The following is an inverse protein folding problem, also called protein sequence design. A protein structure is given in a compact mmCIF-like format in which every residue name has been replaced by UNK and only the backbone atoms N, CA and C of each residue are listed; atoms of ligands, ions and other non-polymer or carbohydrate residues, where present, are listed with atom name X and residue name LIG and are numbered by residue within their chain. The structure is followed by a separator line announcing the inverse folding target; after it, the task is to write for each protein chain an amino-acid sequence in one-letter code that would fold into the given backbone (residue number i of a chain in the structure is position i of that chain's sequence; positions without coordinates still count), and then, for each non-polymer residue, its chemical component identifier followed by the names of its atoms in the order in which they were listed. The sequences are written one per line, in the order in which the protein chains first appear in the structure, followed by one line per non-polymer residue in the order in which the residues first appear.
data_IF_979816497496
#
_entry.id   IF_979816497496
#
_cell.length_a   1.000
_cell.length_b   1.000
_cell.length_c   1.000
_cell.angle_alpha   90.00
_cell.angle_beta   90.00
_cell.angle_gamma   90.00
#
_symmetry.space_group_name_H-M   'P 1'
#
loop_
_entity.id
_entity.type
_entity.pdbx_description
1 polymer ?
#
# COMPACT_ATOMS: atom_id res chain seq x y z
N UNK A 1 58.58 -56.34 -4.63
CA UNK A 1 57.56 -55.70 -3.97
C UNK A 1 56.76 -56.77 -3.70
N UNK A 2 56.49 -56.97 -2.53
CA UNK A 2 55.63 -57.40 -1.66
C UNK A 2 56.37 -57.89 -0.18
N UNK A 3 55.56 -56.92 0.71
CA UNK A 3 55.56 -57.64 1.89
C UNK A 3 56.57 -58.10 3.15
N UNK A 4 56.63 -57.46 3.74
CA UNK A 4 56.80 -57.93 5.85
C UNK A 4 57.63 -58.17 6.67
N UNK A 5 57.89 -58.09 7.90
CA UNK A 5 58.60 -58.01 8.87
C UNK A 5 59.64 -56.81 9.17
N UNK A 6 59.24 -56.18 10.55
CA UNK A 6 59.42 -56.79 12.09
C UNK A 6 59.13 -55.89 12.86
N UNK A 7 58.55 -56.81 13.74
CA UNK A 7 58.26 -56.32 14.91
C UNK A 7 58.25 -54.88 16.27
N UNK A 8 57.39 -54.93 16.99
CA UNK A 8 57.71 -55.60 18.28
C UNK A 8 56.45 -55.23 18.95
N UNK A 9 55.46 -55.91 19.94
CA UNK A 9 54.97 -56.08 21.24
C UNK A 9 55.58 -55.75 22.29
N UNK A 10 55.39 -55.62 23.30
CA UNK A 10 54.69 -55.37 24.77
C UNK A 10 54.48 -54.42 25.89
N UNK A 11 53.33 -54.34 26.07
CA UNK A 11 53.58 -53.91 28.02
C UNK A 11 52.23 -53.14 28.16
N UNK A 12 51.23 -54.00 28.84
CA UNK A 12 50.65 -52.98 30.45
C UNK A 12 48.85 -53.21 29.68
N UNK A 13 48.58 -54.22 30.49
CA UNK A 13 47.22 -54.26 30.36
C UNK A 13 46.84 -53.77 31.44
N UNK A 14 45.87 -52.84 31.93
CA UNK A 14 44.46 -53.08 33.25
C UNK A 14 43.93 -51.26 33.34
N UNK A 15 42.67 -52.01 33.46
CA UNK A 15 41.98 -50.77 34.65
C UNK A 15 41.00 -49.40 34.01
N UNK A 16 40.09 -49.67 33.39
CA UNK A 16 38.58 -48.98 33.39
C UNK A 16 38.72 -48.05 34.77
N UNK A 17 38.84 -47.24 34.68
CA UNK A 17 38.24 -45.96 36.11
C UNK A 17 36.87 -45.31 34.72
N UNK A 18 36.14 -45.18 35.79
CA UNK A 18 34.87 -44.67 35.63
C UNK A 18 35.03 -43.20 35.85
N UNK A 19 35.00 -42.14 34.70
CA UNK A 19 35.02 -40.74 35.13
C UNK A 19 34.10 -40.72 35.29
N UNK A 20 33.58 -40.01 36.85
CA UNK A 20 32.18 -39.25 37.53
C UNK A 20 32.48 -37.91 37.07
N UNK A 21 31.98 -36.98 35.67
CA UNK A 21 31.98 -35.63 35.86
C UNK A 21 30.98 -34.93 36.40
N UNK A 22 31.50 -34.30 37.51
CA UNK A 22 30.69 -33.63 38.38
C UNK A 22 30.37 -32.18 37.68
N UNK A 23 29.07 -32.02 37.33
CA UNK A 23 28.18 -30.65 36.84
C UNK A 23 29.25 -29.23 37.88
N UNK A 24 30.27 -28.78 37.37
CA UNK A 24 30.53 -27.17 37.73
C UNK A 24 29.50 -26.30 37.40
N UNK A 25 28.67 -25.61 37.94
CA UNK A 25 27.19 -25.02 37.38
C UNK A 25 28.21 -23.52 37.78
N UNK A 26 28.52 -23.18 36.88
CA UNK A 26 29.25 -21.98 36.33
C UNK A 26 28.04 -21.21 36.14
N UNK A 27 27.76 -20.40 37.65
CA UNK A 27 26.85 -19.35 37.48
C UNK A 27 27.80 -18.28 37.37
N UNK A 28 27.69 -17.77 35.75
CA UNK A 28 28.30 -16.21 35.50
C UNK A 28 27.06 -15.45 35.70
N UNK A 29 26.93 -14.94 36.48
CA UNK A 29 26.05 -13.71 36.85
C UNK A 29 26.49 -13.11 35.61
N UNK A 30 25.94 -13.40 34.52
CA UNK A 30 25.40 -12.17 33.40
C UNK A 30 24.68 -11.44 33.95
N UNK A 31 25.53 -10.31 34.40
CA UNK A 31 25.07 -8.77 34.32
C UNK A 31 24.69 -8.32 32.54
N UNK A 32 24.04 -8.59 31.92
CA UNK A 32 23.05 -8.20 31.05
C UNK A 32 22.21 -7.03 31.76
N UNK A 33 23.25 -5.31 32.05
CA UNK A 33 22.49 -4.60 31.79
C UNK A 33 22.83 -4.40 30.02
N UNK A 34 21.70 -4.46 30.04
CA UNK A 34 20.99 -4.30 28.63
C UNK A 34 21.02 -2.89 28.83
N UNK A 35 21.80 -1.83 28.47
CA UNK A 35 22.21 -0.36 28.31
C UNK A 35 21.09 -0.30 27.27
N UNK A 36 20.07 -0.07 27.31
CA UNK A 36 18.58 0.42 26.66
C UNK A 36 19.21 1.81 26.15
N UNK A 37 20.29 1.97 25.52
CA UNK A 37 20.65 2.81 24.36
C UNK A 37 19.64 3.63 24.10
N UNK A 38 18.91 4.78 24.09
CA UNK A 38 18.26 5.24 22.83
C UNK A 38 19.07 5.59 22.11
N UNK A 39 18.78 4.41 21.04
CA UNK A 39 18.95 4.29 19.30
C UNK A 39 18.49 5.89 18.22
N UNK A 40 18.75 7.33 19.13
CA UNK A 40 18.32 8.09 18.53
C UNK A 40 18.87 7.81 16.74
N UNK A 41 17.95 8.19 15.69
CA UNK A 41 18.21 8.37 14.73
C UNK A 41 18.67 9.56 14.29
N UNK A 42 19.98 9.75 13.92
CA UNK A 42 20.68 11.14 13.05
C UNK A 42 20.14 11.71 11.91
N UNK A 43 20.33 12.71 11.54
CA UNK A 43 20.78 12.73 9.86
C UNK A 43 22.05 12.83 9.55
N UNK A 44 21.87 11.47 8.79
CA UNK A 44 23.19 10.56 8.36
C UNK A 44 23.82 11.11 6.86
N UNK A 45 22.35 11.70 5.99
CA UNK A 45 22.73 11.22 4.70
C UNK A 45 21.97 12.73 3.88
N UNK A 46 22.10 13.48 3.72
CA UNK A 46 21.52 14.74 2.82
C UNK A 46 21.85 14.82 1.31
N UNK A 47 20.89 14.33 0.35
CA UNK A 47 21.17 14.41 -1.18
C UNK A 47 20.26 15.30 -1.69
N UNK A 48 21.08 16.44 -2.94
CA UNK A 48 20.01 17.73 -3.49
C UNK A 48 20.20 17.29 -4.90
N UNK A 49 19.13 17.14 -5.65
CA UNK A 49 18.78 16.99 -7.16
C UNK A 49 18.19 18.08 -7.80
N UNK A 50 18.92 18.81 -9.01
CA UNK A 50 17.91 19.27 -10.11
C UNK A 50 17.03 18.20 -10.59
N UNK A 51 15.36 18.69 -10.93
CA UNK A 51 14.61 17.95 -11.58
C UNK A 51 14.11 18.61 -12.61
N UNK A 52 15.38 19.55 -12.83
CA UNK A 52 15.10 20.30 -14.40
C UNK A 52 15.26 18.93 -15.35
N UNK A 53 14.50 18.92 -16.44
CA UNK A 53 14.97 17.71 -17.32
C UNK A 53 14.68 15.99 -17.10
N UNK A 54 13.96 15.79 -15.64
CA UNK A 54 13.41 14.95 -14.97
C UNK A 54 12.31 14.26 -15.43
N UNK A 55 12.00 13.77 -15.67
CA UNK A 55 10.40 13.17 -16.05
C UNK A 55 9.86 11.76 -15.23
N UNK A 56 10.78 11.24 -14.47
CA UNK A 56 10.30 10.12 -13.68
C UNK A 56 11.76 10.26 -12.63
N UNK A 57 10.71 10.40 -10.91
CA UNK A 57 11.74 10.24 -10.03
C UNK A 57 11.27 8.80 -9.40
N UNK A 58 12.11 7.80 -8.98
CA UNK A 58 11.63 6.53 -7.37
C UNK A 58 12.35 7.08 -6.55
N UNK A 59 11.57 6.69 -5.22
CA UNK A 59 11.86 6.42 -3.85
C UNK A 59 11.49 5.41 -3.50
N UNK A 60 12.47 3.99 -2.99
CA UNK A 60 12.47 2.91 -2.89
C UNK A 60 12.74 2.85 -1.86
N UNK A 61 12.25 2.06 -0.76
CA UNK A 61 12.80 1.37 0.39
C UNK A 61 12.30 0.53 1.19
N UNK A 62 12.64 -0.30 1.81
CA UNK A 62 11.74 -1.78 2.19
C UNK A 62 11.17 -1.82 3.02
N UNK A 63 11.11 -1.46 4.46
CA UNK A 63 10.61 -1.54 5.77
C UNK A 63 10.43 0.13 6.23
N UNK A 64 11.61 1.06 5.60
CA UNK A 64 11.41 2.21 6.28
C UNK A 64 10.28 3.52 5.96
N UNK A 65 9.25 4.31 7.15
CA UNK A 65 9.06 5.25 6.95
C UNK A 65 9.33 6.10 5.85
N UNK A 66 8.48 6.48 4.91
CA UNK A 66 8.81 7.42 3.68
C UNK A 66 8.17 8.59 3.86
N UNK A 67 8.74 10.17 4.57
CA UNK A 67 7.48 10.55 4.92
C UNK A 67 8.28 12.05 3.24
N UNK A 68 7.08 12.56 2.94
CA UNK A 68 7.28 13.58 1.88
C UNK A 68 6.89 14.97 2.50
N UNK A 69 7.51 15.67 2.39
CA UNK A 69 7.25 17.28 2.67
C UNK A 69 7.21 18.12 1.67
N UNK A 70 6.62 19.34 1.32
CA UNK A 70 6.53 20.43 0.49
C UNK A 70 7.79 20.85 -0.13
N UNK A 71 8.57 20.67 -0.68
CA UNK A 71 9.81 21.61 -1.24
C UNK A 71 9.46 22.99 -1.13
N UNK A 72 9.96 23.94 -0.53
CA UNK A 72 9.92 25.72 -1.02
C UNK A 72 10.97 26.00 -1.99
N UNK A 73 11.86 25.45 -2.44
CA UNK A 73 12.84 25.22 -3.73
C UNK A 73 12.60 24.59 -4.71
N UNK A 74 13.41 24.67 -5.79
CA UNK A 74 13.36 23.89 -7.25
C UNK A 74 14.21 22.60 -7.43
N UNK A 75 14.46 22.07 -5.95
CA UNK A 75 15.51 21.00 -6.00
C UNK A 75 14.47 20.06 -5.26
N UNK A 76 14.84 18.38 -5.51
CA UNK A 76 14.84 17.73 -4.39
C UNK A 76 15.68 17.48 -3.55
N UNK A 77 15.13 17.23 -2.08
CA UNK A 77 16.23 17.08 -0.88
C UNK A 77 15.62 15.77 -0.50
N UNK A 78 16.48 14.62 -0.45
CA UNK A 78 16.45 13.97 0.36
C UNK A 78 17.39 13.41 1.54
N UNK A 79 16.38 13.29 2.39
CA UNK A 79 16.93 12.98 4.16
C UNK A 79 17.43 12.01 4.63
N UNK A 80 18.50 11.27 5.02
CA UNK A 80 18.14 9.88 5.66
C UNK A 80 18.56 9.77 6.99
N UNK A 81 17.32 9.46 7.83
CA UNK A 81 18.04 9.39 9.07
C UNK A 81 17.91 7.84 9.40
N UNK A 82 18.99 7.74 10.65
CA UNK A 82 19.84 6.74 11.09
C UNK A 82 20.43 6.05 12.34
N UNK A 83 19.98 5.31 13.36
CA UNK A 83 20.75 5.25 14.35
C UNK A 83 22.34 4.74 14.58
N UNK A 84 22.77 4.25 13.08
CA UNK A 84 24.33 3.69 12.87
C UNK A 84 24.17 4.32 11.09
N UNK A 85 25.68 5.00 11.00
CA UNK A 85 26.12 5.67 9.94
C UNK A 85 26.99 4.89 9.61
N UNK A 86 26.84 3.94 8.31
CA UNK A 86 27.59 3.06 7.46
C UNK A 86 27.64 3.83 5.99
N UNK A 87 28.74 4.29 5.12
CA UNK A 87 27.77 4.45 3.83
C UNK A 87 27.63 3.53 2.79
N UNK A 88 27.24 2.27 3.20
CA UNK A 88 27.13 0.97 2.53
C UNK A 88 25.56 1.08 3.23
N UNK A 89 24.62 1.84 3.90
CA UNK A 89 23.58 1.65 4.54
C UNK A 89 22.73 3.06 4.10
N UNK A 90 23.79 3.92 3.36
CA UNK A 90 23.06 5.04 2.79
C UNK A 90 22.62 4.54 1.51
N UNK A 91 21.41 5.51 0.67
CA UNK A 91 20.79 5.41 -0.43
C UNK A 91 21.54 5.17 -1.57
N UNK A 92 21.64 4.55 -2.15
CA UNK A 92 22.16 4.37 -3.87
C UNK A 92 21.17 5.27 -5.11
N UNK A 93 21.91 6.19 -5.18
CA UNK A 93 21.69 6.91 -6.52
C UNK A 93 21.85 6.59 -8.04
N UNK A 94 20.83 6.36 -8.52
CA UNK A 94 21.11 5.78 -9.71
C UNK A 94 20.41 6.67 -10.97
N UNK A 95 21.01 7.33 -11.82
CA UNK A 95 20.60 8.63 -12.87
C UNK A 95 20.91 7.93 -14.47
N UNK A 96 19.99 7.68 -14.92
CA UNK A 96 19.98 7.37 -16.51
C UNK A 96 19.02 8.44 -17.03
N UNK A 97 19.59 9.04 -18.28
CA UNK A 97 18.94 9.61 -18.95
C UNK A 97 17.82 10.68 -18.02
N UNK A 98 16.42 10.59 -18.26
CA UNK A 98 15.68 11.86 -17.66
C UNK A 98 15.01 11.14 -15.98
N UNK A 99 15.78 10.10 -15.78
CA UNK A 99 15.32 9.33 -14.77
C UNK A 99 15.95 9.58 -13.41
N UNK A 100 15.69 9.32 -12.00
CA UNK A 100 16.48 9.07 -10.89
C UNK A 100 15.83 8.25 -10.16
N UNK A 101 16.56 7.62 -9.49
CA UNK A 101 15.86 6.33 -8.81
C UNK A 101 16.69 6.19 -7.79
N UNK A 102 16.63 6.44 -6.17
CA UNK A 102 16.96 6.57 -5.21
C UNK A 102 16.62 5.28 -4.25
N UNK A 103 17.18 4.41 -4.02
CA UNK A 103 17.02 2.92 -3.27
C UNK A 103 17.51 2.75 -2.07
N UNK A 104 17.25 2.14 -0.96
CA UNK A 104 17.75 1.95 0.15
C UNK A 104 19.38 1.13 -0.10
N UNK A 105 20.44 1.74 1.18
CA UNK A 105 21.34 0.69 1.04
C UNK A 105 21.00 -0.52 1.84
N UNK A 106 22.00 -1.13 2.23
CA UNK A 106 22.44 -2.38 2.98
C UNK A 106 21.83 -1.75 4.53
N UNK A 107 21.40 -2.90 4.94
CA UNK A 107 21.50 -3.08 6.41
C UNK A 107 21.99 -3.81 7.34
N UNK A 108 22.29 -3.55 8.84
CA UNK A 108 23.30 -4.71 9.39
C UNK A 108 22.57 -5.57 9.70
N UNK A 109 23.88 -6.87 9.47
CA UNK A 109 23.58 -8.17 9.53
C UNK A 109 23.10 -8.27 11.58
N UNK A 110 21.91 -8.85 11.90
CA UNK A 110 20.82 -8.31 13.05
C UNK A 110 20.44 -6.99 13.94
N UNK A 111 19.56 -7.01 12.81
CA UNK A 111 19.00 -5.47 12.76
C UNK A 111 18.25 -4.82 13.84
N UNK A 112 18.57 -5.85 15.07
CA UNK A 112 17.72 -5.54 16.13
C UNK A 112 17.17 -3.81 16.84
N UNK A 113 17.68 -3.14 16.82
CA UNK A 113 17.66 -1.66 17.53
C UNK A 113 17.78 -0.87 16.25
N UNK A 114 18.32 -0.86 14.91
CA UNK A 114 18.23 -0.37 14.00
C UNK A 114 17.24 0.48 13.08
N UNK A 115 17.28 1.98 13.24
CA UNK A 115 16.30 2.83 13.41
C UNK A 115 16.78 3.37 11.77
N UNK A 116 15.94 3.53 11.07
CA UNK A 116 15.87 4.48 9.52
C UNK A 116 14.56 5.08 9.12
N UNK A 117 14.87 6.11 8.88
CA UNK A 117 13.59 6.62 7.69
C UNK A 117 13.87 7.93 6.99
N UNK A 118 12.97 8.44 6.42
CA UNK A 118 13.41 9.07 5.22
C UNK A 118 12.50 10.13 4.67
N UNK A 119 12.96 11.41 4.98
CA UNK A 119 12.24 12.57 4.64
C UNK A 119 12.62 13.32 3.12
N UNK A 120 11.73 12.90 2.05
CA UNK A 120 11.83 13.69 0.73
C UNK A 120 11.08 15.14 0.64
N UNK A 121 12.20 16.02 0.55
CA UNK A 121 11.26 17.40 0.25
C UNK A 121 10.94 17.54 -0.96
N UNK A 122 9.92 17.39 -1.78
CA UNK A 122 9.43 17.62 -3.38
C UNK A 122 9.30 18.88 -3.59
N UNK A 123 9.69 19.48 -5.09
CA UNK A 123 9.44 20.58 -5.04
C UNK A 123 7.83 20.62 -5.88
N UNK A 124 7.09 22.06 -5.44
CA UNK A 124 6.10 21.89 -5.78
C UNK A 124 5.79 22.14 -7.68
N UNK A 125 6.77 22.76 -8.16
CA UNK A 125 7.46 22.82 -9.70
C UNK A 125 7.61 21.33 -10.32
N UNK A 126 7.61 19.81 -9.51
CA UNK A 126 7.83 18.59 -9.91
C UNK A 126 6.18 18.04 -10.49
N UNK A 127 5.95 17.95 -12.13
CA UNK A 127 4.93 17.60 -12.42
C UNK A 127 4.95 16.28 -13.00
N UNK A 128 5.67 15.59 -13.14
CA UNK A 128 6.16 14.35 -14.18
C UNK A 128 5.97 13.18 -13.12
N UNK A 129 6.47 12.20 -13.25
CA UNK A 129 5.97 10.79 -12.93
C UNK A 129 6.75 10.54 -11.37
N UNK A 130 6.08 10.21 -10.29
CA UNK A 130 6.12 9.71 -9.15
C UNK A 130 6.33 8.31 -8.94
N UNK A 131 7.20 7.53 -8.63
CA UNK A 131 6.95 6.33 -7.96
C UNK A 131 7.38 6.37 -6.60
N UNK A 132 6.50 5.64 -5.81
CA UNK A 132 7.29 5.21 -4.38
C UNK A 132 6.87 3.93 -3.83
N UNK A 133 8.13 3.28 -3.42
CA UNK A 133 7.73 1.89 -2.79
C UNK A 133 8.02 1.67 -1.84
N UNK A 134 7.50 0.46 -1.06
CA UNK A 134 7.99 -0.12 -0.33
C UNK A 134 7.29 -1.49 0.30
N UNK A 135 7.92 -2.34 1.13
CA UNK A 135 7.67 -3.80 1.34
C UNK A 135 6.47 -3.63 2.85
N UNK A 136 7.45 -3.20 3.80
CA UNK A 136 6.44 -2.83 5.39
C UNK A 136 6.83 -1.28 5.65
N UNK A 137 6.76 -0.47 4.99
CA UNK A 137 7.22 0.94 4.94
C UNK A 137 5.61 1.34 5.33
N UNK A 138 5.71 3.08 5.90
CA UNK A 138 4.12 3.80 6.21
C UNK A 138 5.21 4.57 5.00
N UNK A 139 4.17 4.88 4.28
CA UNK A 139 4.22 6.51 2.98
C UNK A 139 3.41 7.11 3.70
N UNK A 140 3.70 8.41 3.81
CA UNK A 140 2.91 9.64 3.97
C UNK A 140 3.30 10.95 3.34
N UNK A 141 2.24 11.05 2.36
CA UNK A 141 2.43 12.09 1.90
C UNK A 141 1.28 13.06 1.98
N UNK A 142 0.96 13.62 3.31
CA UNK A 142 -0.20 14.56 3.82
C UNK A 142 -0.22 15.90 4.18
N UNK A 143 1.10 16.18 3.90
CA UNK A 143 2.06 17.12 3.90
C UNK A 143 2.23 18.02 2.38
N UNK A 144 1.91 17.78 1.66
CA UNK A 144 1.95 17.72 -0.04
C UNK A 144 0.84 18.11 -0.53
N UNK A 145 1.00 19.26 -1.69
CA UNK A 145 -0.61 18.92 -2.66
C UNK A 145 0.50 19.42 -3.87
N UNK A 146 0.19 17.99 -4.88
CA UNK A 146 1.03 17.87 -5.75
C UNK A 146 0.12 17.61 -6.72
N UNK A 147 0.48 18.34 -8.33
CA UNK A 147 -0.05 17.75 -9.50
C UNK A 147 1.46 17.23 -9.92
N UNK A 148 0.83 15.51 -10.42
CA UNK A 148 1.73 14.74 -11.16
C UNK A 148 0.97 14.62 -12.67
N UNK A 149 1.85 13.90 -13.33
CA UNK A 149 1.29 13.22 -14.71
C UNK A 149 1.00 12.16 -14.17
N UNK A 150 1.84 11.08 -13.21
CA UNK A 150 1.42 9.74 -13.31
C UNK A 150 1.95 9.46 -11.25
N UNK A 151 1.07 9.25 -10.36
CA UNK A 151 1.63 8.68 -9.38
C UNK A 151 1.15 7.07 -9.07
N UNK A 152 2.22 6.76 -8.90
CA UNK A 152 2.32 4.93 -8.80
C UNK A 152 2.83 4.53 -6.94
N UNK A 153 1.99 4.15 -6.37
CA UNK A 153 2.57 3.72 -4.99
C UNK A 153 2.41 2.54 -4.77
N UNK A 154 3.41 1.40 -4.94
CA UNK A 154 3.43 0.20 -4.46
C UNK A 154 4.04 -0.20 -2.73
N UNK A 155 3.02 -0.68 -2.00
CA UNK A 155 2.72 -1.22 -0.57
C UNK A 155 2.90 -2.77 -0.36
N UNK A 156 3.43 -2.98 0.01
CA UNK A 156 2.70 -4.59 0.92
C UNK A 156 2.09 -4.84 2.05
N UNK A 157 2.84 -4.07 3.06
CA UNK A 157 2.12 -3.38 4.50
C UNK A 157 2.48 -2.11 4.83
N UNK A 158 1.79 -1.83 5.67
CA UNK A 158 1.80 -0.72 6.35
C UNK A 158 1.00 0.08 5.64
N UNK A 159 1.03 1.85 5.81
CA UNK A 159 -0.30 2.66 6.22
C UNK A 159 0.51 3.45 4.49
N UNK A 160 -0.19 3.85 3.99
CA UNK A 160 -0.20 4.84 2.20
C UNK A 160 -1.05 6.10 3.20
N UNK A 161 -0.93 7.15 3.49
CA UNK A 161 -1.36 8.12 3.52
C UNK A 161 -1.31 9.56 2.35
N UNK A 162 -2.33 10.06 2.05
CA UNK A 162 -2.32 10.63 1.03
C UNK A 162 -3.31 12.10 1.60
N UNK A 163 -2.45 13.49 0.94
CA UNK A 163 -2.89 14.37 1.25
C UNK A 163 -4.09 15.01 0.14
N UNK A 164 -3.74 16.09 -0.48
CA UNK A 164 -4.69 16.39 -1.83
C UNK A 164 -3.30 15.86 -2.84
N UNK A 165 -3.88 15.25 -4.02
CA UNK A 165 -2.86 14.95 -5.19
C UNK A 165 -3.97 15.20 -6.29
N UNK A 166 -3.38 15.65 -7.46
CA UNK A 166 -3.92 15.72 -8.32
C UNK A 166 -3.21 15.12 -9.94
N UNK A 167 -3.61 14.11 -10.33
CA UNK A 167 -2.61 13.35 -11.42
C UNK A 167 -3.44 13.08 -12.65
N UNK A 168 -2.56 13.36 -13.75
CA UNK A 168 -3.48 12.57 -15.39
C UNK A 168 -3.77 11.13 -14.70
N UNK A 169 -2.97 10.09 -13.85
CA UNK A 169 -2.85 8.84 -13.71
C UNK A 169 -2.23 8.22 -12.25
N UNK A 170 -3.50 8.05 -11.35
CA UNK A 170 -3.04 7.22 -10.11
C UNK A 170 -3.11 5.65 -10.19
N UNK A 171 -1.97 5.48 -9.49
CA UNK A 171 -2.42 3.89 -9.26
C UNK A 171 -1.53 3.87 -7.66
N UNK A 172 -2.54 3.40 -6.93
CA UNK A 172 -2.28 2.98 -5.67
C UNK A 172 -2.57 1.00 -5.52
N UNK A 173 -1.48 0.49 -5.18
CA UNK A 173 -1.30 -0.86 -4.56
C UNK A 173 -1.18 -1.31 -3.21
N UNK A 174 -1.96 -2.29 -2.18
CA UNK A 174 -1.26 -2.50 -1.23
C UNK A 174 -2.11 -3.93 -0.82
N UNK A 175 -0.80 -4.76 -0.29
CA UNK A 175 -1.21 -6.04 -0.16
C UNK A 175 -2.06 -6.35 0.99
N UNK A 176 -1.82 -5.53 2.19
CA UNK A 176 -2.58 -6.00 3.30
C UNK A 176 -2.36 -4.53 3.97
N UNK A 177 -2.34 -3.63 3.68
CA UNK A 177 -1.77 -2.05 4.01
C UNK A 177 -3.30 -1.61 3.98
N UNK A 178 -3.28 0.28 4.75
CA UNK A 178 -4.06 0.97 4.64
C UNK A 178 -4.10 1.69 3.44
N UNK A 179 -4.65 2.45 2.60
CA UNK A 179 -4.69 3.32 1.51
C UNK A 179 -5.66 4.57 2.23
N UNK A 180 -5.36 5.57 3.21
CA UNK A 180 -5.64 6.72 3.34
C UNK A 180 -5.27 7.93 2.85
N UNK A 181 -6.06 8.87 2.04
CA UNK A 181 -6.33 10.23 1.63
C UNK A 181 -7.30 10.94 1.86
N UNK A 182 -6.93 12.27 2.15
CA UNK A 182 -7.92 13.31 1.66
C UNK A 182 -8.57 13.42 0.21
N UNK A 183 -7.97 13.80 -0.69
CA UNK A 183 -8.51 14.23 -1.71
C UNK A 183 -7.63 13.78 -2.72
N UNK A 184 -8.14 12.79 -3.63
CA UNK A 184 -7.60 12.41 -5.11
C UNK A 184 -8.21 13.11 -5.97
N UNK A 185 -7.51 13.47 -7.41
CA UNK A 185 -8.20 13.79 -8.13
C UNK A 185 -7.73 13.49 -9.88
N UNK A 186 -8.08 12.23 -10.07
CA UNK A 186 -7.17 11.62 -11.55
C UNK A 186 -8.18 11.49 -12.64
N UNK A 187 -7.46 11.76 -13.90
CA UNK A 187 -8.71 11.09 -15.34
C UNK A 187 -8.90 9.33 -14.88
N UNK A 188 -7.91 8.88 -14.51
CA UNK A 188 -7.78 7.28 -14.25
C UNK A 188 -7.15 7.23 -12.87
N UNK A 189 -8.24 6.73 -11.72
CA UNK A 189 -7.88 5.88 -10.69
C UNK A 189 -7.92 4.83 -10.06
N UNK A 190 -6.86 3.94 -10.71
CA UNK A 190 -6.79 2.71 -9.89
C UNK A 190 -6.04 2.31 -8.52
N UNK A 191 -7.09 1.58 -8.27
CA UNK A 191 -7.01 1.08 -6.20
C UNK A 191 -6.41 -0.13 -6.21
N UNK A 192 -5.82 -0.85 -6.03
CA UNK A 192 -5.69 -2.57 -5.92
C UNK A 192 -5.64 -2.87 -4.67
N UNK A 193 -6.34 -3.67 -3.97
CA UNK A 193 -5.87 -4.19 -2.71
C UNK A 193 -5.70 -5.73 -2.56
N UNK A 194 -5.05 -6.62 -1.67
CA UNK A 194 -5.49 -7.92 -1.53
C UNK A 194 -6.12 -8.35 -0.20
N UNK A 195 -6.06 -7.54 0.67
CA UNK A 195 -6.25 -7.66 2.27
C UNK A 195 -6.31 -6.57 2.94
N UNK A 196 -6.94 -5.53 2.09
CA UNK A 196 -6.52 -3.82 2.54
C UNK A 196 -7.63 -3.11 2.40
N UNK A 197 -7.67 -1.90 3.60
CA UNK A 197 -8.57 -0.81 3.39
C UNK A 197 -8.70 0.49 3.31
N UNK A 198 -9.22 0.78 1.87
CA UNK A 198 -9.31 1.87 1.45
C UNK A 198 -10.35 2.91 1.89
N UNK A 199 -9.94 3.88 2.54
CA UNK A 199 -10.87 4.93 3.37
C UNK A 199 -10.04 6.79 2.57
N UNK A 200 -11.43 7.28 2.65
CA UNK A 200 -10.75 8.58 2.12
C UNK A 200 -11.77 9.38 2.34
N UNK A 201 -12.14 10.86 2.19
CA UNK A 201 -12.22 12.30 1.86
C UNK A 201 -13.32 12.59 0.39
N UNK A 202 -12.37 12.61 -0.58
CA UNK A 202 -12.69 12.65 -1.75
C UNK A 202 -12.03 12.17 -2.73
N UNK A 203 -12.78 11.59 -3.61
CA UNK A 203 -11.74 11.13 -5.13
C UNK A 203 -12.76 11.59 -6.55
N UNK A 204 -11.75 12.47 -7.65
CA UNK A 204 -12.65 12.73 -8.80
C UNK A 204 -12.16 12.16 -9.60
N UNK A 205 -12.92 11.18 -10.56
CA UNK A 205 -12.16 10.51 -11.41
C UNK A 205 -12.78 9.42 -12.33
N UNK A 206 -12.37 8.68 -13.05
CA UNK A 206 -12.86 7.38 -13.97
C UNK A 206 -12.35 6.28 -12.62
N UNK A 207 -12.45 5.71 -12.13
CA UNK A 207 -11.79 4.38 -10.79
C UNK A 207 -12.21 3.37 -10.76
N UNK A 208 -10.66 2.77 -10.61
CA UNK A 208 -11.05 1.18 -11.26
C UNK A 208 -10.18 0.83 -9.35
N UNK A 209 -11.59 0.43 -8.74
CA UNK A 209 -11.00 -0.66 -7.11
C UNK A 209 -11.10 -2.12 -7.39
N UNK A 210 -10.20 -2.85 -7.15
CA UNK A 210 -10.30 -3.75 -7.09
C UNK A 210 -9.87 -4.48 -5.80
N UNK A 211 -10.61 -5.50 -5.30
CA UNK A 211 -10.11 -6.21 -4.26
C UNK A 211 -10.13 -7.91 -3.71
N UNK A 212 -9.45 -8.72 -2.81
CA UNK A 212 -9.88 -9.99 -2.95
C UNK A 212 -10.81 -9.85 -2.18
N UNK A 213 -9.67 -9.38 -0.30
CA UNK A 213 -10.69 -9.21 1.07
C UNK A 213 -10.60 -7.84 1.40
N UNK A 214 -11.38 -6.91 0.95
CA UNK A 214 -10.87 -5.38 1.89
C UNK A 214 -12.22 -4.19 1.59
N UNK A 215 -12.14 -3.63 2.28
CA UNK A 215 -13.37 -3.03 2.50
C UNK A 215 -12.97 -1.58 1.88
N UNK A 216 -13.73 -0.65 1.37
CA UNK A 216 -13.66 0.53 0.25
C UNK A 216 -14.97 1.31 0.82
N UNK A 217 -14.24 2.67 1.62
CA UNK A 217 -14.80 3.40 2.28
C UNK A 217 -14.22 5.18 2.13
N UNK A 218 -14.90 5.24 1.18
CA UNK A 218 -14.78 6.86 0.45
C UNK A 218 -16.33 7.74 0.46
N UNK A 219 -15.83 8.83 1.14
CA UNK A 219 -17.23 9.97 2.02
C UNK A 219 -17.71 11.01 0.57
N UNK A 220 -17.10 11.19 -0.68
CA UNK A 220 -17.39 11.62 -1.41
C UNK A 220 -16.63 11.26 -3.13
N UNK A 221 -17.68 10.72 -3.60
CA UNK A 221 -17.19 10.39 -5.13
C UNK A 221 -17.70 11.28 -6.13
N UNK A 222 -16.87 11.49 -7.17
CA UNK A 222 -17.66 12.89 -8.42
C UNK A 222 -16.65 11.83 -9.53
N UNK A 223 -17.45 10.94 -10.00
CA UNK A 223 -17.37 10.17 -10.86
C UNK A 223 -18.08 9.61 -11.68
N UNK A 224 -16.95 8.01 -12.14
CA UNK A 224 -17.47 6.68 -13.01
C UNK A 224 -16.41 5.71 -12.22
N UNK A 225 -17.13 3.89 -12.76
CA UNK A 225 -16.14 3.83 -12.96
C UNK A 225 -16.48 2.09 -12.28
N UNK A 226 -15.48 1.80 -11.86
CA UNK A 226 -15.85 -0.07 -11.67
C UNK A 226 -15.28 -0.59 -10.32
N UNK A 227 -16.17 -1.23 -9.52
CA UNK A 227 -15.37 -1.76 -7.72
C UNK A 227 -16.10 -3.25 -7.94
N UNK A 228 -14.85 -3.46 -7.13
CA UNK A 228 -15.04 -5.01 -7.73
C UNK A 228 -14.17 -5.90 -6.13
N UNK A 229 -14.99 -6.30 -5.17
CA UNK A 229 -14.74 -7.20 -4.12
C UNK A 229 -14.67 -9.04 -4.92
N UNK A 230 -13.72 -9.16 -5.02
CA UNK A 230 -13.51 -10.57 -5.65
C UNK A 230 -13.94 -12.09 -4.29
N UNK A 231 -13.95 -11.61 -2.92
CA UNK A 231 -14.28 -12.66 -1.95
C UNK A 231 -15.23 -11.67 -0.93
N UNK A 232 -14.32 -11.06 -0.19
CA UNK A 232 -15.31 -10.53 1.23
C UNK A 232 -14.99 -8.54 1.26
N UNK A 233 -15.51 -8.42 2.18
CA UNK A 233 -15.20 -6.94 2.44
C UNK A 233 -16.21 -5.61 1.97
N UNK A 234 -16.83 -4.60 2.85
CA UNK A 234 -18.00 -3.86 2.52
C UNK A 234 -17.44 -2.79 1.60
N UNK A 235 -18.52 -2.85 0.71
CA UNK A 235 -18.53 -1.97 -0.88
C UNK A 235 -19.60 -0.50 0.10
N UNK A 236 -18.75 0.26 0.63
CA UNK A 236 -19.46 1.65 0.42
C UNK A 236 -19.51 2.65 -0.21
N UNK A 237 -20.49 2.96 -1.15
CA UNK A 237 -19.67 3.92 -2.00
C UNK A 237 -21.33 5.14 -2.65
N UNK A 238 -20.63 6.78 -2.62
CA UNK A 238 -20.85 7.42 -2.43
C UNK A 238 -21.11 8.56 -3.23
N UNK A 239 -22.14 8.49 -4.02
CA UNK A 239 -21.92 9.39 -5.25
C UNK A 239 -22.41 10.53 -5.37
N UNK A 240 -21.52 11.82 -5.13
CA UNK A 240 -22.44 13.29 -4.93
C UNK A 240 -22.08 13.51 -6.10
N UNK A 241 -21.61 13.22 -7.70
CA UNK A 241 -21.88 13.37 -8.94
C UNK A 241 -21.55 11.85 -9.58
N UNK A 242 -22.56 11.35 -10.78
CA UNK A 242 -21.80 10.84 -11.73
C UNK A 242 -21.84 10.87 -12.82
N UNK A 243 -20.23 11.13 -13.49
CA UNK A 243 -20.23 10.83 -14.77
C UNK A 243 -20.03 10.55 -15.91
N UNK A 244 -20.36 9.02 -15.63
CA UNK A 244 -20.56 8.01 -16.87
C UNK A 244 -21.08 6.79 -16.25
N UNK A 245 -20.70 5.94 -16.50
CA UNK A 245 -21.51 4.61 -15.85
C UNK A 245 -20.59 4.23 -14.55
N UNK A 246 -21.14 3.38 -13.83
CA UNK A 246 -20.88 2.66 -12.56
C UNK A 246 -21.04 0.72 -12.70
N UNK A 247 -20.11 0.56 -12.45
CA UNK A 247 -20.20 -0.84 -11.99
C UNK A 247 -19.94 -1.68 -10.63
N UNK A 248 -20.80 -1.82 -9.72
CA UNK A 248 -19.85 -2.66 -8.48
C UNK A 248 -20.64 -4.15 -8.63
N UNK A 249 -19.59 -4.71 -8.09
CA UNK A 249 -19.56 -6.20 -8.11
C UNK A 249 -18.79 -6.54 -6.62
N UNK A 250 -19.63 -7.38 -5.21
CA UNK A 250 -19.04 -7.97 -4.33
C UNK A 250 -20.15 -9.52 -4.64
N UNK A 251 -18.63 -10.52 -3.82
CA UNK A 251 -19.09 -11.77 -3.97
C UNK A 251 -19.94 -12.41 -3.17
N UNK A 252 -19.57 -12.00 -1.85
CA UNK A 252 -20.11 -12.66 -0.89
C UNK A 252 -20.63 -11.59 0.27
N UNK A 253 -20.55 -9.87 0.65
CA UNK A 253 -20.72 -8.67 0.96
C UNK A 253 -21.75 -8.35 0.42
N UNK A 254 -22.50 -7.09 1.34
CA UNK A 254 -23.05 -6.44 0.73
C UNK A 254 -22.61 -5.00 -0.17
N UNK A 255 -23.17 -4.44 -0.77
CA UNK A 255 -23.20 -3.33 -1.59
C UNK A 255 -24.26 -2.58 -1.29
N UNK A 256 -23.78 -1.59 -0.26
CA UNK A 256 -24.15 -0.31 -0.24
C UNK A 256 -24.00 1.12 -1.35
N UNK A 257 -25.02 1.74 -2.22
CA UNK A 257 -24.87 2.67 -2.77
C UNK A 257 -25.80 4.03 -2.76
N UNK A 258 -25.39 4.77 -2.49
CA UNK A 258 -25.48 6.39 -2.72
C UNK A 258 -25.69 7.25 -4.07
N UNK A 259 -26.61 6.96 -4.49
CA UNK A 259 -26.44 8.07 -6.16
C UNK A 259 -27.05 9.68 -5.86
N UNK A 260 -26.66 10.48 -6.96
CA UNK A 260 -27.47 11.76 -6.47
C UNK A 260 -29.28 12.05 -6.74
N UNK A 261 -30.02 12.51 -6.31
CA UNK A 261 -31.80 12.48 -6.26
C UNK A 261 -31.87 12.95 -8.00
N UNK A 262 -31.16 13.82 -8.33
CA UNK A 262 -31.06 14.49 -9.74
C UNK A 262 -30.76 13.34 -10.88
N UNK A 263 -30.28 12.47 -10.75
CA UNK A 263 -29.37 11.46 -11.44
C UNK A 263 -30.46 10.95 -12.28
N UNK A 264 -30.23 10.94 -14.00
CA UNK A 264 -31.16 9.73 -14.60
C UNK A 264 -30.37 8.77 -15.00
N UNK A 265 -30.83 7.52 -15.30
CA UNK A 265 -29.95 6.74 -15.35
C UNK A 265 -30.71 5.15 -15.88
N UNK A 266 -29.72 4.70 -16.26
CA UNK A 266 -30.28 2.99 -16.47
C UNK A 266 -30.23 2.19 -15.16
N UNK A 267 -30.76 1.15 -14.80
CA UNK A 267 -30.63 0.61 -13.78
C UNK A 267 -30.26 -0.56 -13.79
N UNK A 268 -29.18 -1.79 -13.72
CA UNK A 268 -29.61 -3.13 -13.41
C UNK A 268 -28.52 -3.81 -11.85
N UNK A 269 -30.04 -4.13 -11.79
CA UNK A 269 -29.26 -5.24 -10.16
C UNK A 269 -29.85 -6.42 -10.20
N UNK A 270 -28.83 -7.19 -9.81
CA UNK A 270 -28.57 -8.41 -9.65
C UNK A 270 -28.14 -9.34 -7.93
N UNK A 271 -28.99 -10.20 -7.73
CA UNK A 271 -27.96 -11.30 -6.66
C UNK A 271 -28.23 -12.44 -6.55
N UNK A 272 -28.04 -13.58 -6.04
CA UNK A 272 -27.98 -14.64 -6.57
C UNK A 272 -28.41 -15.22 -5.00
N UNK A 273 -28.44 -15.39 -3.99
CA UNK A 273 -28.78 -15.23 -2.75
C UNK A 273 -28.80 -14.29 -1.87
N UNK A 274 -28.54 -13.18 -2.40
CA UNK A 274 -29.00 -12.11 -0.91
C UNK A 274 -30.57 -11.45 -1.16
N UNK A 275 -30.89 -10.26 -0.86
CA UNK A 275 -32.05 -9.26 -1.12
C UNK A 275 -31.57 -8.05 -2.14
N UNK A 276 -32.45 -7.56 -2.62
CA UNK A 276 -32.51 -6.49 -3.59
C UNK A 276 -33.56 -5.36 -2.74
N UNK A 277 -32.66 -3.89 -2.49
CA UNK A 277 -33.24 -2.77 -2.15
C UNK A 277 -33.33 -1.80 -2.72
N UNK A 278 -34.18 -0.83 -3.02
CA UNK A 278 -34.08 0.35 -3.34
C UNK A 278 -35.10 1.59 -3.11
N UNK A 279 -34.53 3.04 -3.08
CA UNK A 279 -35.86 4.00 -3.08
C UNK A 279 -36.34 4.38 -4.21
N UNK A 280 -36.14 3.59 -5.47
CA UNK A 280 -37.09 4.27 -6.80
C UNK A 280 -37.71 2.45 -7.22
N UNK A 281 -38.02 1.10 -6.51
CA UNK A 281 -38.42 0.16 -7.05
C UNK A 281 -39.53 0.27 -7.56
N UNK A 282 -40.99 0.94 -7.87
CA UNK A 282 -41.60 1.57 -8.21
C UNK A 282 -41.94 1.72 -9.83
N UNK A 283 -40.30 2.00 -10.36
CA UNK A 283 -39.74 2.82 -11.71
C UNK A 283 -39.29 1.39 -12.59
N UNK A 284 -38.91 0.19 -11.53
CA UNK A 284 -38.43 -0.69 -12.16
C UNK A 284 -39.35 -1.90 -12.32
N UNK A 285 -38.84 -2.92 -13.65
CA UNK A 285 -39.38 -3.95 -13.87
C UNK A 285 -38.61 -5.24 -12.78
N UNK A 286 -39.02 -5.91 -12.10
CA UNK A 286 -39.10 -7.20 -11.50
C UNK A 286 -38.76 -7.82 -12.42
N UNK A 287 -37.74 -9.05 -11.70
CA UNK A 287 -37.65 -10.16 -12.42
C UNK A 287 -37.48 -11.37 -11.11
N UNK A 288 -36.95 -12.61 -11.09
CA UNK A 288 -36.90 -13.56 -9.87
C UNK A 288 -35.46 -12.87 -9.28
N UNK A 289 -34.71 -12.30 -9.64
CA UNK A 289 -33.58 -11.79 -8.60
C UNK A 289 -32.94 -11.00 -9.20
N UNK A 290 -33.37 -9.90 -10.13
CA UNK A 290 -33.16 -8.79 -10.46
C UNK A 290 -34.05 -7.81 -10.76
N UNK A 291 -33.40 -6.46 -10.62
CA UNK A 291 -34.56 -5.41 -11.25
C UNK A 291 -33.56 -4.34 -11.89
N UNK A 292 -34.20 -3.81 -13.20
CA UNK A 292 -34.63 -2.90 -14.04
C UNK A 292 -35.47 -2.12 -14.72
N UNK A 293 -34.26 -1.12 -15.23
CA UNK A 293 -35.02 -0.13 -15.84
C UNK A 293 -34.61 1.54 -15.85
N UNK A 294 -35.25 2.40 -16.57
CA UNK A 294 -34.92 3.53 -16.24
C UNK A 294 -35.23 4.60 -15.03
N UNK A 295 -34.71 5.03 -14.60
CA UNK A 295 -35.09 6.11 -13.56
C UNK A 295 -34.53 7.58 -14.13
N UNK A 296 -35.88 8.21 -14.01
CA UNK A 296 -35.85 9.50 -14.62
C UNK A 296 -36.50 9.64 -15.93
N UNK A 297 -36.10 11.08 -16.69
CA UNK A 297 -36.27 11.63 -17.79
C UNK A 297 -35.68 11.36 -19.13
N UNK A 298 -34.01 10.85 -18.87
CA UNK A 298 -33.11 11.11 -19.85
C UNK A 298 -32.15 10.07 -19.71
N UNK A 299 -32.25 8.80 -19.35
CA UNK A 299 -30.70 8.16 -18.84
C UNK A 299 -29.72 8.13 -19.93
N UNK A 300 -28.48 8.91 -19.37
CA UNK A 300 -27.44 9.27 -20.19
C UNK A 300 -26.26 8.11 -19.62
N UNK A 301 -26.16 7.53 -18.58
CA UNK A 301 -25.32 6.79 -17.50
C UNK A 301 -26.18 5.36 -17.52
N UNK A 302 -25.20 4.36 -16.95
CA UNK A 302 -25.47 2.85 -16.50
C UNK A 302 -24.90 2.93 -15.17
N UNK A 303 -26.05 2.27 -14.16
CA UNK A 303 -25.50 2.03 -12.72
C UNK A 303 -25.84 0.23 -13.14
N UNK A 304 -24.98 -0.44 -12.78
CA UNK A 304 -25.10 -1.83 -13.05
C UNK A 304 -24.71 -2.21 -10.99
N UNK A 305 -25.15 -3.07 -10.30
CA UNK A 305 -24.80 -3.85 -9.01
C UNK A 305 -24.96 -4.89 -9.16
N UNK A 306 -23.69 -5.67 -8.69
CA UNK A 306 -24.35 -7.32 -8.57
C UNK A 306 -23.58 -8.06 -7.38
N UNK A 307 -24.24 -8.84 -6.95
CA UNK A 307 -23.65 -9.91 -5.73
C UNK A 307 -24.44 -11.31 -6.03
N UNK A 308 -23.33 -12.09 -4.94
CA UNK A 308 -23.28 -13.32 -5.58
C UNK A 308 -24.51 -14.18 -3.95
N UNK A 309 -23.84 -13.59 -2.83
CA UNK A 309 -24.40 -13.90 -1.79
C UNK A 309 -24.99 -12.88 -1.07
N UNK A 310 -24.16 -11.56 -0.99
CA UNK A 310 -24.42 -10.78 -0.35
C UNK A 310 -25.82 -9.45 -0.76
N UNK A 311 -26.32 -8.85 -0.10
CA UNK A 311 -27.76 -7.73 -0.17
C UNK A 311 -27.23 -6.79 -0.80
N UNK A 312 -27.95 -5.88 -1.74
CA UNK A 312 -27.57 -4.58 -2.53
C UNK A 312 -29.25 -3.80 -1.68
N UNK A 313 -28.17 -2.92 -1.33
CA UNK A 313 -29.09 -1.59 -1.04
C UNK A 313 -28.87 -0.43 -2.07
N UNK A 314 -29.79 0.26 -2.98
CA UNK A 314 -29.46 1.45 -3.69
C UNK A 314 -30.04 2.41 -3.32
N UNK A 315 -30.32 4.08 -2.77
CA UNK A 315 -30.76 4.99 -2.59
C UNK A 315 -30.59 5.77 -3.43
N UNK A 316 -31.39 6.87 -3.50
CA UNK A 316 -31.56 8.00 -4.10
C UNK A 316 -31.25 9.28 -2.92
#
# INVERSE_FOLDING_TARGET
MNESFIIKRNGGNMMNKRMVLYPILCVSLFFLTGCGGNNAALMVNEMQFSLTNISKLKIAYDEEKITFKQGTGSQLIVKEYMSEDKKSYRAKVKKKGRAIEIVEGRKPLFAGDFVRYIEVCLPQSYDQDLLVTTTDGDIDLRDINQKLESLCIDSTEGTVKLGNIEAAQLKLTSTRGTLDFNRLQARHVNLETTEGIVRGDEIIGNIQYTTTHGDFDVKTIKGSGNFTVNNEGSLQVNFAQVTGDVWLYNKNDNIRLTLPKTLSFYFEAATRNGSLTTSFEEKLKKGQRSLRGTVGNKAEVTIRVETRNGSIDVVQ
#
